data_IF_035524056788
#
_entry.id   IF_035524056788
#
_cell.length_a   1.000
_cell.length_b   1.000
_cell.length_c   1.000
_cell.angle_alpha   90.00
_cell.angle_beta   90.00
_cell.angle_gamma   90.00
#
_symmetry.space_group_name_H-M   'P 1'
#
loop_
_entity.id
_entity.type
_entity.pdbx_description
1 polymer ?
#
# COMPACT_ATOMS: atom_id res chain seq x y z
N UNK A 1 -15.16 -23.26 8.35
CA UNK A 1 -15.07 -22.16 6.77
C UNK A 1 -13.99 -21.10 7.15
N UNK A 2 -13.17 -20.95 6.53
CA UNK A 2 -12.88 -19.65 6.71
C UNK A 2 -13.08 -19.25 5.93
N UNK A 3 -13.39 -17.73 6.23
CA UNK A 3 -13.97 -16.65 5.31
C UNK A 3 -12.93 -16.33 4.51
N UNK A 4 -13.40 -16.05 2.76
CA UNK A 4 -12.70 -15.50 1.93
C UNK A 4 -11.70 -14.16 2.24
N UNK A 5 -10.55 -14.06 1.70
CA UNK A 5 -9.71 -12.96 2.04
C UNK A 5 -10.53 -11.54 1.36
N UNK A 6 -10.23 -9.99 2.08
CA UNK A 6 -11.15 -9.05 1.85
C UNK A 6 -10.00 -8.71 -0.10
N UNK A 7 -11.04 -8.54 -0.77
CA UNK A 7 -10.44 -8.10 -1.71
C UNK A 7 -10.41 -6.34 -1.90
N UNK A 8 -8.53 -6.21 -1.77
CA UNK A 8 -8.33 -4.57 -1.84
C UNK A 8 -8.13 -3.54 -2.93
N UNK A 9 -8.47 -3.01 -3.56
CA UNK A 9 -8.49 -2.29 -4.78
C UNK A 9 -7.73 -1.05 -4.35
N UNK A 10 -6.69 -0.44 -5.41
CA UNK A 10 -6.23 0.97 -4.97
C UNK A 10 -7.47 2.11 -5.77
N UNK A 11 -7.78 2.97 -4.92
CA UNK A 11 -7.79 4.08 -5.68
C UNK A 11 -7.42 5.06 -5.95
N UNK A 12 -7.18 5.87 -7.05
CA UNK A 12 -6.02 6.91 -7.73
C UNK A 12 -7.14 7.99 -7.98
N UNK A 13 -8.18 8.08 -7.65
CA UNK A 13 -9.46 9.10 -7.65
C UNK A 13 -10.78 8.50 -7.21
N UNK A 14 -11.47 9.68 -7.39
CA UNK A 14 -13.02 9.12 -6.80
C UNK A 14 -13.89 8.29 -7.62
N UNK A 15 -13.56 8.09 -9.12
CA UNK A 15 -14.06 7.47 -10.17
C UNK A 15 -13.65 5.87 -9.82
N UNK A 16 -11.77 5.96 -9.93
CA UNK A 16 -11.41 4.79 -9.80
C UNK A 16 -12.44 4.37 -8.30
N UNK A 17 -12.54 4.72 -7.30
CA UNK A 17 -12.97 4.10 -6.45
C UNK A 17 -14.36 3.77 -6.57
N UNK A 18 -15.11 4.21 -7.07
CA UNK A 18 -16.52 3.75 -7.68
C UNK A 18 -16.17 2.47 -8.41
N UNK A 19 -15.41 2.34 -9.80
CA UNK A 19 -15.35 1.64 -10.37
C UNK A 19 -14.64 0.10 -9.47
N UNK A 20 -13.92 0.21 -8.68
CA UNK A 20 -13.41 -0.61 -8.13
C UNK A 20 -14.44 -1.30 -7.02
N UNK A 21 -15.35 -0.59 -6.44
CA UNK A 21 -16.42 -1.32 -5.85
C UNK A 21 -17.48 -2.07 -6.65
N UNK A 22 -17.49 -1.50 -7.81
CA UNK A 22 -18.48 -2.01 -8.87
C UNK A 22 -17.83 -3.05 -9.59
N UNK A 23 -16.67 -3.31 -9.44
CA UNK A 23 -15.88 -4.55 -9.97
C UNK A 23 -16.06 -5.58 -9.05
N UNK A 24 -16.43 -5.46 -7.81
CA UNK A 24 -16.44 -6.15 -6.53
C UNK A 24 -15.26 -6.17 -5.37
N UNK A 25 -14.56 -5.08 -5.34
CA UNK A 25 -13.44 -4.89 -4.44
C UNK A 25 -14.57 -5.02 -3.18
N UNK A 26 -14.01 -4.89 -1.85
CA UNK A 26 -14.37 -4.92 -0.26
C UNK A 26 -14.17 -4.23 -0.17
N UNK A 27 -12.90 -3.46 -0.10
CA UNK A 27 -12.61 -2.47 0.23
C UNK A 27 -11.31 -1.37 -1.41
N UNK A 28 -11.33 -0.50 -0.46
CA UNK A 28 -10.42 0.52 -1.39
C UNK A 28 -9.50 1.17 -0.32
N UNK A 29 -8.11 1.20 -0.58
CA UNK A 29 -7.18 2.01 -0.12
C UNK A 29 -6.77 3.55 -1.22
N UNK A 30 -6.45 4.81 -0.48
CA UNK A 30 -6.66 5.91 -0.81
C UNK A 30 -5.31 6.57 -0.41
N UNK A 31 -5.02 7.55 -0.58
CA UNK A 31 -4.18 8.84 -0.49
C UNK A 31 -4.72 10.12 -0.49
N UNK A 32 -4.36 11.17 0.69
CA UNK A 32 -4.92 12.24 0.38
C UNK A 32 -3.74 12.87 -0.26
N UNK A 33 -3.89 14.50 -0.52
CA UNK A 33 -2.75 15.01 -0.77
C UNK A 33 -1.49 15.32 -0.27
N UNK A 34 -1.86 14.72 0.70
CA UNK A 34 -0.03 14.85 2.09
C UNK A 34 0.10 13.45 2.55
N UNK A 35 1.22 13.45 2.78
CA UNK A 35 1.44 12.11 3.75
C UNK A 35 1.54 11.07 3.18
N UNK A 36 0.91 10.68 1.54
CA UNK A 36 0.77 9.15 1.05
C UNK A 36 1.86 8.99 -0.28
N UNK A 37 2.77 7.73 0.30
CA UNK A 37 3.11 6.93 -0.69
C UNK A 37 3.72 7.48 -1.73
N UNK A 38 2.53 7.84 -2.82
CA UNK A 38 1.90 8.79 -4.08
C UNK A 38 1.69 10.31 -4.43
N UNK A 39 2.64 11.17 -3.28
CA UNK A 39 2.57 12.09 -3.06
C UNK A 39 2.18 13.27 -4.40
N UNK A 40 2.99 12.47 -5.74
CA UNK A 40 2.44 13.33 -7.35
C UNK A 40 1.16 12.59 -7.51
N UNK A 41 0.03 11.30 -7.54
CA UNK A 41 -0.53 11.14 -7.86
C UNK A 41 -2.07 11.95 -7.81
N UNK A 42 -3.02 11.90 -8.55
CA UNK A 42 -4.00 12.45 -8.20
C UNK A 42 -4.97 11.58 -6.82
N UNK A 43 -4.60 12.45 -5.63
CA UNK A 43 -4.92 12.32 -4.51
C UNK A 43 -6.63 12.60 -4.09
N UNK A 44 -7.05 12.23 -3.19
CA UNK A 44 -8.44 12.76 -2.34
C UNK A 44 -8.44 13.75 -2.30
N UNK A 45 -9.10 15.04 -2.11
CA UNK A 45 -9.83 15.96 -1.10
C UNK A 45 -10.42 15.92 -0.17
N UNK A 46 -10.13 16.17 0.66
CA UNK A 46 -11.33 16.62 1.85
C UNK A 46 -12.68 15.69 1.36
N UNK A 47 -13.26 16.40 0.81
CA UNK A 47 -14.45 16.10 0.74
C UNK A 47 -15.00 14.85 -0.32
N UNK A 48 -13.59 14.60 -0.91
CA UNK A 48 -13.94 13.25 -1.94
C UNK A 48 -14.34 11.95 -0.56
N UNK A 49 -13.07 12.75 0.12
CA UNK A 49 -13.15 11.55 1.30
C UNK A 49 -14.34 11.10 1.65
N UNK A 50 -14.74 12.51 2.41
CA UNK A 50 -15.97 11.97 2.68
C UNK A 50 -17.36 11.90 1.89
N UNK A 51 -17.24 11.95 0.77
CA UNK A 51 -17.65 11.19 -0.02
C UNK A 51 -18.07 10.10 -0.32
N UNK A 52 -16.95 9.17 -0.61
CA UNK A 52 -16.50 8.03 -0.81
C UNK A 52 -17.05 6.99 0.48
N UNK A 53 -16.45 7.48 1.36
CA UNK A 53 -16.44 6.72 2.75
C UNK A 53 -18.19 7.12 3.14
N UNK A 54 -19.22 7.75 2.75
CA UNK A 54 -20.56 7.53 3.05
C UNK A 54 -20.89 6.56 1.63
N UNK A 55 -20.06 6.93 0.42
CA UNK A 55 -20.83 6.29 -0.45
C UNK A 55 -20.66 4.28 -0.49
N UNK A 56 -19.59 4.60 0.21
CA UNK A 56 -18.78 2.77 0.75
C UNK A 56 -20.02 1.86 1.52
N UNK A 57 -20.50 3.18 2.55
CA UNK A 57 -21.43 2.93 3.59
C UNK A 57 -22.75 2.39 3.35
N UNK A 58 -23.58 3.04 2.06
CA UNK A 58 -24.47 3.10 1.57
C UNK A 58 -24.74 1.65 0.39
N UNK A 59 -23.96 1.29 0.32
CA UNK A 59 -23.51 0.17 -1.06
C UNK A 59 -25.10 -0.96 -0.08
N UNK A 60 -24.97 -1.41 -0.87
CA UNK A 60 -26.13 -3.06 -0.11
C UNK A 60 -25.68 -4.43 0.58
N UNK A 61 -24.09 -3.98 -0.22
CA UNK A 61 -23.24 -4.56 1.03
C UNK A 61 -22.54 -3.75 0.94
N UNK A 62 -22.04 -3.05 2.58
CA UNK A 62 -20.61 -2.38 2.98
C UNK A 62 -19.95 -2.25 2.53
N UNK A 63 -19.13 -1.34 2.28
CA UNK A 63 -17.65 -1.54 2.02
C UNK A 63 -16.52 -0.61 2.34
N UNK A 64 -15.60 -1.11 2.66
CA UNK A 64 -14.18 -0.30 3.69
C UNK A 64 -13.28 0.72 2.54
N UNK A 65 -13.21 1.55 3.58
CA UNK A 65 -12.09 2.74 3.08
C UNK A 65 -10.90 2.76 3.57
N UNK A 66 -9.68 2.92 3.32
CA UNK A 66 -8.65 2.96 3.88
C UNK A 66 -7.84 3.63 3.96
N UNK A 67 -7.13 4.89 4.55
CA UNK A 67 -6.52 5.74 3.88
C UNK A 67 -4.92 5.87 4.46
N UNK A 68 -3.74 5.85 2.99
CA UNK A 68 -2.50 5.96 3.50
C UNK A 68 -2.27 7.17 4.04
N UNK A 69 -1.21 6.90 5.15
CA UNK A 69 -0.16 7.79 5.64
C UNK A 69 0.69 7.14 5.95
N UNK A 70 1.48 6.50 4.51
CA UNK A 70 2.47 5.70 5.10
C UNK A 70 3.76 6.16 4.06
N UNK A 71 4.40 7.21 4.40
CA UNK A 71 5.40 7.87 4.46
C UNK A 71 5.61 8.45 5.88
N UNK A 72 7.33 8.62 5.78
CA UNK A 72 8.06 8.98 7.02
C UNK A 72 7.99 10.49 7.10
N UNK A 73 7.80 10.56 8.56
CA UNK A 73 7.52 12.37 9.10
C UNK A 73 9.07 12.97 9.07
N UNK A 74 8.70 14.00 8.54
CA UNK A 74 10.22 15.24 9.35
C UNK A 74 8.88 16.15 10.70
N UNK A 75 9.86 16.32 11.73
CA UNK A 75 9.00 16.79 13.09
C UNK A 75 8.89 18.60 12.42
N UNK A 76 8.92 19.07 11.63
CA UNK A 76 8.55 19.99 10.63
C UNK A 76 6.70 19.85 10.51
N UNK A 77 6.37 18.56 9.93
CA UNK A 77 5.38 18.27 9.11
C UNK A 77 4.31 17.82 10.48
N UNK A 78 4.64 17.93 11.49
CA UNK A 78 3.36 17.34 12.64
C UNK A 78 1.87 18.53 13.04
N UNK A 79 2.31 19.66 12.59
CA UNK A 79 1.45 20.90 12.55
C UNK A 79 0.64 20.30 11.76
N UNK A 80 1.15 20.22 10.55
CA UNK A 80 0.35 20.23 9.07
C UNK A 80 -0.41 18.66 9.54
N UNK A 81 -0.10 17.75 9.76
CA UNK A 81 -0.76 16.55 10.17
C UNK A 81 -2.28 16.50 10.85
N UNK A 82 -2.35 17.39 11.78
CA UNK A 82 -3.72 17.64 12.78
C UNK A 82 -4.96 17.67 11.82
N UNK A 83 -5.41 18.44 10.65
CA UNK A 83 -6.48 18.90 10.11
C UNK A 83 -6.43 17.32 9.53
N UNK A 84 -5.51 16.34 8.59
CA UNK A 84 -5.69 15.39 8.07
C UNK A 84 -6.28 14.19 9.24
N UNK A 85 -5.40 14.03 10.63
CA UNK A 85 -6.42 13.53 11.47
C UNK A 85 -7.66 13.59 11.99
N UNK A 86 -7.74 15.05 12.22
CA UNK A 86 -9.17 15.61 12.63
C UNK A 86 -10.48 15.04 11.57
N UNK A 87 -9.76 15.16 10.26
CA UNK A 87 -10.80 14.61 8.98
C UNK A 87 -10.74 13.22 9.27
N UNK A 88 -9.89 12.26 9.30
CA UNK A 88 -10.07 10.82 9.61
C UNK A 88 -10.94 10.25 10.34
N UNK A 89 -10.84 11.04 11.82
CA UNK A 89 -11.93 10.70 13.07
C UNK A 89 -13.17 11.11 12.98
N UNK A 90 -13.63 12.56 11.88
CA UNK A 90 -14.32 12.70 11.73
C UNK A 90 -15.55 12.14 10.54
N UNK A 91 -14.91 11.38 9.41
CA UNK A 91 -15.14 10.51 8.16
C UNK A 91 -15.30 9.01 9.32
N UNK A 92 -14.68 8.54 9.98
CA UNK A 92 -14.64 7.05 10.63
C UNK A 92 -14.12 6.25 10.04
N UNK A 93 -12.79 6.36 9.04
CA UNK A 93 -12.55 5.36 7.96
C UNK A 93 -12.12 4.14 8.82
N UNK A 94 -12.19 3.10 7.93
CA UNK A 94 -11.98 1.83 8.29
C UNK A 94 -10.62 1.41 8.84
N UNK A 95 -9.73 2.06 8.49
CA UNK A 95 -8.24 1.53 8.93
C UNK A 95 -7.21 3.04 8.13
N UNK A 96 -6.07 3.13 9.37
CA UNK A 96 -4.92 4.15 8.44
C UNK A 96 -3.83 2.85 8.00
N UNK A 97 -3.49 2.97 7.30
CA UNK A 97 -1.93 1.91 6.22
C UNK A 97 -0.83 3.30 7.00
N UNK A 98 0.16 2.64 7.72
CA UNK A 98 1.37 3.72 8.15
C UNK A 98 2.59 3.24 8.20
N UNK A 99 3.36 3.74 7.75
CA UNK A 99 4.84 3.35 8.20
C UNK A 99 5.89 4.20 9.09
N UNK A 100 5.23 5.47 9.25
CA UNK A 100 6.05 6.40 10.54
C UNK A 100 5.75 5.32 11.94
N UNK A 101 6.45 5.38 13.01
CA UNK A 101 6.28 4.48 13.81
C UNK A 101 5.63 5.62 15.33
N UNK A 102 6.35 7.37 14.98
CA UNK A 102 6.42 7.84 15.85
C UNK A 102 4.69 8.39 15.38
N UNK A 103 4.19 8.29 14.28
CA UNK A 103 2.67 8.43 13.83
C UNK A 103 1.64 7.42 14.42
N UNK A 104 2.40 6.32 14.38
CA UNK A 104 1.87 4.97 14.70
C UNK A 104 1.15 5.01 16.47
N UNK A 105 2.63 5.66 16.87
CA UNK A 105 2.31 5.77 18.33
C UNK A 105 1.14 6.84 18.99
N UNK A 106 1.03 7.63 18.03
CA UNK A 106 0.57 9.44 18.15
C UNK A 106 -0.73 8.55 17.73
N UNK A 107 -1.32 8.04 16.94
CA UNK A 107 -2.56 7.17 16.43
C UNK A 107 -3.40 6.76 17.67
N UNK A 108 -2.70 5.66 18.03
CA UNK A 108 -2.82 5.15 19.34
C UNK A 108 -3.16 5.40 20.73
N UNK A 109 -2.47 6.78 20.70
CA UNK A 109 -2.17 7.49 21.72
C UNK A 109 -3.83 8.33 22.08
N UNK A 110 -4.17 9.23 20.36
CA UNK A 110 -4.96 10.03 20.24
C UNK A 110 -6.37 9.66 19.99
N UNK A 111 -6.01 8.38 19.33
CA UNK A 111 -7.02 7.71 18.24
C UNK A 111 -7.03 6.39 18.49
N UNK A 112 -7.57 5.86 19.32
CA UNK A 112 -7.56 4.41 19.59
C UNK A 112 -8.54 3.39 18.72
N UNK A 113 -9.49 4.19 18.66
CA UNK A 113 -10.60 3.34 17.62
C UNK A 113 -10.13 3.03 16.50
N UNK A 114 -9.13 3.98 15.78
CA UNK A 114 -8.83 3.59 14.22
C UNK A 114 -7.82 2.73 14.03
N UNK A 115 -8.54 1.67 13.12
CA UNK A 115 -7.69 0.39 13.20
C UNK A 115 -6.25 1.22 12.11
N UNK A 116 -5.23 0.29 12.71
CA UNK A 116 -3.87 0.60 12.34
C UNK A 116 -3.38 -0.33 11.34
N UNK A 117 -2.99 -0.58 10.27
CA UNK A 117 -2.14 -1.21 8.89
C UNK A 117 -1.13 -1.14 8.98
N UNK A 118 0.35 -1.71 9.76
CA UNK A 118 1.37 -1.54 9.12
C UNK A 118 1.48 -1.30 7.48
N UNK A 119 2.26 -0.80 6.85
CA UNK A 119 2.58 -0.75 5.35
C UNK A 119 3.62 -1.72 5.66
N UNK A 120 3.56 -1.92 4.21
CA UNK A 120 4.62 -2.91 3.37
C UNK A 120 6.24 -1.97 3.33
N UNK A 121 5.97 -0.68 3.63
CA UNK A 121 7.13 -0.32 3.54
C UNK A 121 7.92 -0.11 5.30
N UNK A 122 7.46 -0.84 6.01
CA UNK A 122 8.12 -1.12 7.24
C UNK A 122 9.03 -2.73 7.24
N UNK A 123 9.06 -2.91 6.04
CA UNK A 123 9.22 -4.04 5.61
C UNK A 123 9.44 -5.62 5.98
N UNK A 124 8.28 -5.87 6.92
CA UNK A 124 7.71 -7.24 8.01
C UNK A 124 8.14 -8.18 7.12
N UNK A 125 9.15 -8.94 7.41
CA UNK A 125 9.64 -10.34 7.12
C UNK A 125 9.76 -11.54 7.84
N UNK A 126 9.28 -11.23 8.90
CA UNK A 126 9.91 -12.24 10.38
C UNK A 126 8.75 -12.26 11.05
N UNK A 127 8.67 -13.83 12.04
CA UNK A 127 7.56 -13.76 12.81
C UNK A 127 7.96 -12.60 14.23
N UNK A 128 9.09 -12.50 14.75
CA UNK A 128 10.02 -11.19 15.51
C UNK A 128 9.37 -9.81 15.35
N UNK A 129 9.37 -9.59 13.82
CA UNK A 129 9.30 -8.41 13.36
C UNK A 129 7.49 -7.91 13.44
N UNK A 130 6.81 -9.41 12.92
CA UNK A 130 5.10 -8.79 13.31
C UNK A 130 4.96 -8.98 14.50
N UNK A 131 5.49 -9.87 15.46
CA UNK A 131 5.14 -9.71 16.62
C UNK A 131 5.36 -8.13 17.19
N UNK A 132 6.72 -7.82 16.58
CA UNK A 132 6.89 -6.19 17.29
C UNK A 132 5.50 -5.71 17.23
N UNK A 133 5.50 -5.30 15.84
CA UNK A 133 4.44 -4.50 15.04
C UNK A 133 2.52 -4.67 15.94
N UNK A 134 2.44 -5.52 15.92
CA UNK A 134 1.43 -6.04 16.53
C UNK A 134 1.20 -5.89 18.21
N UNK A 135 2.61 -5.52 18.84
CA UNK A 135 2.39 -4.70 20.25
C UNK A 135 2.86 -3.32 20.19
N UNK A 136 3.02 -3.09 19.10
CA UNK A 136 2.61 -1.66 18.63
C UNK A 136 1.29 -1.08 18.77
N UNK A 137 0.75 -1.66 18.35
CA UNK A 137 -0.99 -2.07 18.18
C UNK A 137 -1.37 -1.81 16.61
N UNK A 138 -0.76 -2.39 16.11
CA UNK A 138 -0.98 -2.74 14.52
C UNK A 138 -1.86 -4.28 14.63
N UNK A 139 -3.37 -3.92 13.67
CA UNK A 139 -4.14 -4.99 13.64
C UNK A 139 -4.04 -5.61 12.40
N UNK A 140 -3.41 -4.99 11.63
CA UNK A 140 -2.76 -5.86 9.68
C UNK A 140 -1.53 -5.36 9.83
N UNK A 141 -1.13 -6.46 9.01
CA UNK A 141 0.35 -6.18 8.96
C UNK A 141 0.36 -6.80 6.93
N UNK A 142 0.53 -5.27 6.09
CA UNK A 142 1.05 -5.78 5.08
C UNK A 142 2.39 -6.35 4.66
N UNK A 143 2.60 -7.30 4.06
CA UNK A 143 3.87 -8.15 3.96
C UNK A 143 5.11 -7.51 3.36
N UNK A 144 6.08 -7.88 3.74
CA UNK A 144 7.18 -7.50 2.74
C UNK A 144 7.16 -8.75 1.71
N UNK A 145 7.46 -7.93 -0.06
CA UNK A 145 7.01 -8.53 -1.33
C UNK A 145 7.92 -9.72 -1.35
N UNK A 146 9.07 -9.83 -0.62
CA UNK A 146 9.95 -11.03 -0.41
C UNK A 146 9.76 -12.29 0.00
N UNK A 147 8.28 -12.36 0.86
CA UNK A 147 8.17 -13.61 1.67
C UNK A 147 6.70 -14.44 0.63
N UNK A 148 7.08 -15.53 0.37
CA UNK A 148 5.92 -16.40 -0.28
C UNK A 148 4.66 -16.44 0.65
N UNK A 149 3.73 -16.90 -0.41
CA UNK A 149 2.41 -16.49 0.48
C UNK A 149 1.99 -17.34 2.02
N UNK A 150 2.49 -18.76 1.62
CA UNK A 150 2.67 -19.25 2.97
C UNK A 150 3.58 -19.12 3.81
N UNK A 151 4.64 -18.50 3.49
CA UNK A 151 5.47 -17.81 4.81
C UNK A 151 4.58 -16.48 5.30
N UNK A 152 4.37 -16.02 4.43
CA UNK A 152 3.28 -14.67 5.54
C UNK A 152 2.37 -15.08 6.16
N UNK A 153 1.31 -16.43 5.69
CA UNK A 153 -0.13 -16.99 5.84
C UNK A 153 0.90 -17.28 7.59
N UNK A 154 1.96 -18.25 7.27
CA UNK A 154 2.43 -18.69 8.64
C UNK A 154 3.20 -17.62 9.41
N UNK A 155 3.32 -16.85 9.39
CA UNK A 155 3.54 -15.29 10.21
C UNK A 155 2.26 -14.61 10.87
N UNK A 156 1.89 -14.37 9.67
CA UNK A 156 0.14 -14.39 10.36
C UNK A 156 -0.61 -15.04 12.00
N UNK A 157 -0.42 -16.31 11.41
CA UNK A 157 -1.25 -17.23 12.24
C UNK A 157 0.03 -17.24 13.55
N UNK A 158 0.75 -17.38 13.53
CA UNK A 158 2.19 -17.40 14.67
C UNK A 158 1.93 -16.43 15.38
N UNK A 159 2.14 -15.03 14.70
CA UNK A 159 1.89 -13.91 15.22
C UNK A 159 0.28 -13.29 16.22
N UNK A 160 -0.63 -14.35 15.58
CA UNK A 160 -1.92 -13.63 15.84
C UNK A 160 -2.32 -12.34 15.55
N UNK A 161 -1.95 -11.93 13.79
CA UNK A 161 -2.19 -10.58 13.48
C UNK A 161 -2.69 -10.49 12.15
N UNK A 162 -3.55 -10.10 11.55
CA UNK A 162 -4.04 -10.10 10.44
C UNK A 162 -2.88 -9.94 9.36
N UNK A 163 -3.06 -10.59 8.36
CA UNK A 163 -2.09 -10.34 7.00
C UNK A 163 -2.64 -10.24 5.91
N UNK A 164 -1.96 -9.01 5.08
CA UNK A 164 -2.41 -8.34 3.99
C UNK A 164 -1.33 -8.69 3.06
N UNK A 165 -1.37 -8.92 1.80
CA UNK A 165 -0.94 -9.35 0.83
C UNK A 165 -0.90 -9.00 -0.62
N UNK A 166 0.37 -8.53 -1.62
CA UNK A 166 0.10 -8.37 -2.86
C UNK A 166 -0.48 -9.40 -3.80
N UNK A 167 -0.89 -9.35 -4.61
CA UNK A 167 -1.58 -10.53 -5.61
C UNK A 167 -1.66 -9.84 -7.03
N UNK A 168 -1.42 -8.73 -7.08
CA UNK A 168 -1.07 -8.14 -8.78
C UNK A 168 -0.51 -6.90 -8.83
N UNK A 169 -0.21 -6.37 -9.80
CA UNK A 169 0.95 -5.01 -10.22
C UNK A 169 2.29 -5.33 -9.96
N UNK A 170 2.77 -3.98 -9.72
CA UNK A 170 4.22 -3.72 -10.42
C UNK A 170 5.03 -4.01 -9.09
N UNK A 171 5.77 -4.81 -9.07
CA UNK A 171 7.01 -5.09 -8.07
C UNK A 171 8.06 -4.30 -7.85
N UNK A 172 8.57 -3.66 -6.49
CA UNK A 172 9.44 -3.00 -6.93
C UNK A 172 11.13 -3.38 -6.55
N UNK A 173 12.07 -3.17 -7.29
CA UNK A 173 13.64 -3.44 -7.28
C UNK A 173 14.18 -3.67 -5.72
N UNK A 174 13.65 -2.64 -4.65
CA UNK A 174 14.39 -2.50 -3.46
C UNK A 174 13.68 -3.06 -2.47
N UNK A 175 14.24 -3.67 -1.31
CA UNK A 175 13.69 -4.54 -0.39
C UNK A 175 11.95 -3.82 0.21
N UNK A 176 11.47 -4.25 0.10
CA UNK A 176 9.48 -3.78 0.22
C UNK A 176 9.53 -2.26 0.25
N UNK A 177 10.47 -1.71 -0.83
CA UNK A 177 9.73 -0.07 -1.22
C UNK A 177 10.94 0.56 0.08
N UNK A 178 12.04 0.41 0.44
CA UNK A 178 13.31 1.24 1.41
C UNK A 178 14.46 1.44 0.33
N UNK A 179 13.94 2.32 -0.69
CA UNK A 179 14.70 2.81 -1.40
C UNK A 179 15.54 4.28 -1.25
N UNK A 180 16.96 4.26 -1.38
CA UNK A 180 17.46 5.38 -2.03
C UNK A 180 17.76 5.86 -3.35
N UNK A 181 17.70 5.00 -4.17
CA UNK A 181 17.98 5.16 -5.70
C UNK A 181 17.54 6.33 -6.17
N UNK A 182 16.45 6.65 -5.84
CA UNK A 182 15.57 8.26 -6.32
C UNK A 182 16.27 9.38 -6.11
N UNK A 183 16.55 9.11 -4.19
CA UNK A 183 17.00 10.12 -3.46
C UNK A 183 18.91 10.34 -3.70
N UNK A 184 19.24 9.61 -3.81
CA UNK A 184 21.18 9.83 -4.74
C UNK A 184 20.81 10.27 -6.00
N UNK A 185 20.18 9.97 -7.32
CA UNK A 185 20.19 10.38 -8.79
C UNK A 185 19.53 11.55 -8.92
N UNK A 186 18.47 12.16 -7.79
CA UNK A 186 17.41 12.93 -8.65
C UNK A 186 17.19 14.08 -7.34
N UNK A 187 17.67 13.81 -6.01
CA UNK A 187 17.11 14.54 -4.79
C UNK A 187 15.84 14.26 -4.10
N UNK A 188 15.13 13.02 -4.60
CA UNK A 188 13.72 12.76 -4.61
C UNK A 188 13.53 11.70 -3.64
N UNK A 189 13.37 11.79 -2.78
CA UNK A 189 12.80 10.31 -1.52
C UNK A 189 11.68 9.47 -1.70
N UNK A 190 11.84 8.32 -2.45
CA UNK A 190 10.81 7.31 -2.73
C UNK A 190 10.42 6.69 -0.93
N UNK A 191 10.90 7.21 -0.20
CA UNK A 191 10.27 6.69 1.24
C UNK A 191 9.45 7.70 1.65
N UNK A 192 9.68 9.06 1.19
CA UNK A 192 8.51 10.23 1.25
C UNK A 192 7.54 10.72 0.81
N UNK A 193 7.44 9.24 -0.69
CA UNK A 193 6.00 9.53 -1.69
C UNK A 193 6.89 10.48 -2.81
N UNK A 194 7.82 10.24 -3.20
CA UNK A 194 8.39 11.13 -4.31
C UNK A 194 9.64 9.94 -5.09
N UNK A 195 9.25 9.02 -4.98
CA UNK A 195 9.94 7.84 -6.07
C UNK A 195 10.20 8.48 -7.39
N UNK A 196 11.15 8.43 -7.94
CA UNK A 196 11.26 8.98 -9.59
C UNK A 196 11.61 7.85 -10.40
N UNK A 197 11.41 6.64 -10.24
CA UNK A 197 11.51 5.51 -10.85
C UNK A 197 12.75 4.84 -11.63
N UNK A 198 13.85 5.28 -11.19
CA UNK A 198 14.99 5.44 -11.79
C UNK A 198 15.23 3.86 -12.06
N UNK A 199 14.84 3.15 -11.38
CA UNK A 199 15.04 1.72 -11.80
C UNK A 199 14.29 1.39 -13.29
N UNK A 200 13.55 1.97 -13.20
CA UNK A 200 12.73 1.37 -14.45
C UNK A 200 12.93 2.89 -15.61
N UNK A 201 13.75 3.25 -15.85
CA UNK A 201 15.26 3.72 -16.37
C UNK A 201 15.76 3.06 -17.52
N UNK A 202 15.75 3.15 -18.84
CA UNK A 202 17.07 1.95 -19.97
C UNK A 202 18.18 2.63 -19.24
N UNK A 203 18.91 1.59 -19.19
CA UNK A 203 20.22 1.63 -18.88
C UNK A 203 21.40 1.14 -19.76
N UNK A 204 22.52 1.73 -19.90
CA UNK A 204 23.53 1.55 -21.53
C UNK A 204 25.09 0.60 -20.52
N UNK A 205 25.07 -0.59 -20.71
CA UNK A 205 26.12 -0.81 -20.48
C UNK A 205 27.64 -0.45 -21.04
N UNK A 206 28.43 -0.40 -20.67
CA UNK A 206 29.97 -0.26 -21.33
C UNK A 206 29.58 -1.17 -22.27
N UNK A 207 30.11 -0.34 -23.90
CA UNK A 207 30.36 -1.83 -25.04
C UNK A 207 28.68 -2.31 -25.15
N UNK A 208 28.00 -1.99 -24.62
CA UNK A 208 26.37 -2.61 -25.01
C UNK A 208 25.98 -1.97 -26.23
N UNK A 209 25.51 -2.55 -27.63
CA UNK A 209 24.89 -2.08 -28.60
C UNK A 209 23.53 -1.34 -28.07
N UNK A 210 22.66 -1.51 -27.37
CA UNK A 210 21.22 -1.89 -27.11
C UNK A 210 21.19 -0.93 -25.28
N UNK A 211 20.70 -0.24 -24.97
CA UNK A 211 19.97 -0.41 -23.70
C UNK A 211 19.10 -1.65 -23.04
N UNK A 212 19.59 -1.42 -21.87
CA UNK A 212 18.40 -2.38 -21.26
C UNK A 212 17.73 -2.37 -19.98
N UNK A 213 16.60 -2.88 -19.39
CA UNK A 213 16.19 -2.23 -17.96
C UNK A 213 16.61 -3.06 -17.05
N UNK A 214 17.56 -3.27 -16.44
CA UNK A 214 18.07 -4.34 -15.57
C UNK A 214 18.01 -4.42 -14.05
N UNK A 215 16.78 -3.36 -13.60
CA UNK A 215 16.52 -2.92 -12.28
C UNK A 215 14.86 -2.84 -12.84
N UNK A 216 14.40 -3.66 -13.56
CA UNK A 216 12.84 -3.51 -13.57
C UNK A 216 12.27 -4.52 -13.47
N UNK A 217 11.76 -5.07 -12.29
CA UNK A 217 10.59 -6.14 -12.00
C UNK A 217 9.77 -6.37 -12.92
N UNK A 218 9.47 -7.31 -12.98
CA UNK A 218 7.67 -8.11 -14.04
C UNK A 218 7.32 -7.58 -12.68
N UNK A 219 5.85 -7.65 -13.27
CA UNK A 219 4.90 -7.24 -12.50
C UNK A 219 4.07 -9.04 -11.90
N UNK A 220 3.39 -8.61 -10.69
CA UNK A 220 3.08 -9.47 -10.21
C UNK A 220 1.58 -10.15 -10.88
N UNK A 221 1.54 -11.41 -11.19
CA UNK A 221 0.13 -11.41 -11.67
C UNK A 221 -0.63 -12.79 -10.59
N UNK A 222 -1.15 -12.84 -10.06
CA UNK A 222 -1.30 -14.18 -8.77
C UNK A 222 -2.73 -14.88 -9.18
N UNK A 223 -3.29 -14.18 -10.32
CA UNK A 223 -4.62 -14.78 -10.81
C UNK A 223 -4.87 -16.07 -10.75
N UNK A 224 -3.63 -16.95 -11.29
CA UNK A 224 -3.96 -18.64 -11.44
C UNK A 224 -3.80 -19.13 -10.27
N UNK A 225 -3.47 -18.46 -8.81
CA UNK A 225 -3.38 -18.81 -7.92
C UNK A 225 -4.25 -18.71 -6.49
N UNK A 226 -5.47 -18.60 -7.25
CA UNK A 226 -6.86 -18.21 -6.82
C UNK A 226 -7.04 -19.69 -5.79
N UNK A 227 -6.77 -20.64 -5.95
CA UNK A 227 -7.17 -21.68 -5.17
C UNK A 227 -6.14 -21.74 -4.15
N UNK A 228 -4.69 -21.37 -4.28
CA UNK A 228 -3.80 -21.62 -2.87
C UNK A 228 -4.30 -19.97 -2.35
N UNK A 229 -4.55 -18.92 -3.00
CA UNK A 229 -4.90 -17.97 -2.07
C UNK A 229 -6.48 -17.92 -1.22
N UNK A 230 -7.06 -18.75 -1.71
CA UNK A 230 -8.26 -18.92 -1.10
C UNK A 230 -8.44 -20.23 -0.01
N UNK A 231 -6.93 -21.12 0.08
CA UNK A 231 -6.85 -22.05 1.38
C UNK A 231 -5.94 -21.71 2.39
N UNK A 232 -5.30 -20.05 1.92
CA UNK A 232 -4.68 -19.48 3.06
C UNK A 232 -5.35 -18.59 3.76
N UNK A 233 -4.75 -18.56 5.38
CA UNK A 233 -5.07 -17.77 6.45
C UNK A 233 -4.84 -16.39 6.41
N UNK A 234 -5.15 -15.63 4.94
CA UNK A 234 -4.74 -14.31 4.58
C UNK A 234 -6.13 -13.39 4.80
N UNK A 235 -5.69 -12.16 5.23
CA UNK A 235 -7.19 -11.57 5.87
C UNK A 235 -7.33 -10.73 4.48
N UNK A 236 -6.31 -9.94 3.54
CA UNK A 236 -6.68 -9.51 2.72
C UNK A 236 -5.94 -9.36 1.31
N UNK A 237 -6.33 -9.49 0.57
CA UNK A 237 -5.46 -9.56 -1.22
C UNK A 237 -5.46 -7.85 -1.72
N UNK A 238 -4.07 -7.99 -2.26
CA UNK A 238 -3.85 -6.48 -2.54
C UNK A 238 -3.46 -6.36 -3.93
N UNK A 239 -4.63 -5.29 -4.81
CA UNK A 239 -4.00 -4.90 -5.70
C UNK A 239 -3.33 -3.79 -5.81
N UNK A 240 -1.58 -3.70 -6.58
CA UNK A 240 -0.85 -2.54 -6.48
C UNK A 240 -1.38 -1.48 -6.95
N UNK A 241 -1.35 -0.53 -6.43
CA UNK A 241 -1.80 1.34 -6.76
C UNK A 241 -1.24 1.41 -8.64
N UNK A 242 -1.85 2.39 -8.61
CA UNK A 242 -2.34 3.06 -10.26
C UNK A 242 -1.10 4.01 -10.77
N UNK A 243 -0.50 4.62 -10.29
CA UNK A 243 0.54 5.23 -10.58
C UNK A 243 1.76 5.04 -11.08
N UNK A 244 1.85 3.97 -11.70
CA UNK A 244 2.72 3.28 -12.08
C UNK A 244 2.24 2.73 -13.53
N UNK A 245 0.81 2.87 -14.35
CA UNK A 245 0.22 2.36 -15.71
C UNK A 245 0.95 3.87 -16.51
N UNK A 246 1.45 4.83 -16.25
CA UNK A 246 2.34 5.40 -17.11
C UNK A 246 3.40 4.96 -17.48
N UNK A 247 4.22 4.18 -16.88
CA UNK A 247 5.64 3.98 -16.23
C UNK A 247 5.70 2.58 -16.92
N UNK A 248 4.61 1.57 -16.87
CA UNK A 248 4.90 0.39 -17.35
C UNK A 248 4.05 0.00 -18.55
N UNK A 249 3.12 0.80 -18.69
CA UNK A 249 2.79 0.91 -20.13
C UNK A 249 4.15 0.30 -21.47
N UNK A 250 5.14 0.95 -21.68
CA UNK A 250 5.80 0.95 -22.61
C UNK A 250 6.64 -0.55 -22.48
N UNK A 251 6.40 -1.35 -21.39
CA UNK A 251 7.42 -2.44 -20.77
C UNK A 251 6.22 -3.58 -21.04
N UNK A 252 5.19 -3.13 -20.98
CA UNK A 252 4.44 -4.42 -21.16
C UNK A 252 3.86 -4.71 -22.77
N UNK A 253 4.33 -3.92 -23.60
CA UNK A 253 4.33 -3.76 -24.82
C UNK A 253 5.55 -4.49 -25.65
N UNK A 254 6.32 -4.29 -25.12
CA UNK A 254 7.52 -5.44 -25.67
C UNK A 254 7.75 -6.80 -24.94
N UNK A 255 6.76 -7.00 -24.30
CA UNK A 255 6.62 -8.40 -23.73
C UNK A 255 6.02 -9.59 -23.70
N UNK A 256 5.46 -9.44 -25.28
CA UNK A 256 4.79 -10.09 -26.06
C UNK A 256 5.45 -10.33 -27.26
#
# INVERSE_FOLDING_TARGET
>A
MTSLPELLAPAGSFDAAIAAFTYGADAVYLGLSRFSARADAANFSDDDLRRIVAYARHLPRPRKVYVTLNTLLETREREALLPSLALLKEVAVDGVIVQDLGLATLLRRHFPAVPLHASTQLACTSLAGARALKALGFVRIVTARELTLREAAEIGRKAGVEIETFVHGALCYSLSGLCLFSSLTTGRSGNRGRCAYCCRQPFTEAGAAHPSHPFSMRDLALADAAELLRSLPLASLKIEGLSLIHISEPTRRRGI
#
